data_IF_424242936442
#
_entry.id   IF_424242936442
#
_cell.length_a   1.000
_cell.length_b   1.000
_cell.length_c   1.000
_cell.angle_alpha   90.00
_cell.angle_beta   90.00
_cell.angle_gamma   90.00
#
_symmetry.space_group_name_H-M   'P 1'
#
loop_
_entity.id
_entity.type
_entity.pdbx_description
1 polymer ?
#
# COMPACT_ATOMS: atom_id res chain seq x y z
N UNK A 1 35.99 48.56 -23.15
CA UNK A 1 34.66 48.02 -21.68
C UNK A 1 34.62 46.50 -22.89
N UNK A 2 35.05 45.57 -22.49
CA UNK A 2 34.88 44.42 -22.95
C UNK A 2 33.26 43.62 -22.10
N UNK A 3 32.62 43.01 -22.99
CA UNK A 3 31.44 42.65 -22.55
C UNK A 3 31.77 42.03 -21.53
N UNK A 4 30.67 41.92 -20.45
CA UNK A 4 30.62 40.62 -19.27
C UNK A 4 30.08 39.62 -20.10
N UNK A 5 30.48 38.68 -19.66
CA UNK A 5 29.55 37.65 -20.33
C UNK A 5 28.31 36.92 -19.31
N UNK A 6 27.56 36.71 -19.66
CA UNK A 6 26.46 36.80 -18.87
C UNK A 6 26.87 35.30 -17.84
N UNK A 7 26.78 35.71 -16.81
CA UNK A 7 27.01 34.03 -15.54
C UNK A 7 26.13 33.26 -16.32
N UNK A 8 26.15 31.83 -16.62
CA UNK A 8 25.12 30.75 -16.88
C UNK A 8 25.31 30.11 -15.14
N UNK A 9 23.99 30.51 -15.48
CA UNK A 9 23.14 29.99 -13.93
C UNK A 9 23.71 28.35 -14.29
N UNK A 10 24.39 28.00 -13.53
CA UNK A 10 24.63 26.72 -13.26
C UNK A 10 23.30 26.06 -12.34
N UNK A 11 22.75 25.22 -13.28
CA UNK A 11 21.67 24.57 -12.04
C UNK A 11 22.55 23.22 -11.68
N UNK A 12 22.15 22.64 -10.32
CA UNK A 12 22.77 21.76 -9.78
C UNK A 12 22.72 20.37 -10.91
N UNK A 13 23.77 19.44 -10.99
CA UNK A 13 23.05 18.23 -11.65
C UNK A 13 22.51 17.73 -10.67
N UNK A 14 21.89 17.37 -9.90
CA UNK A 14 21.38 16.62 -9.12
C UNK A 14 19.61 17.17 -9.16
N UNK A 15 19.73 18.52 -9.03
CA UNK A 15 18.33 19.09 -8.86
C UNK A 15 17.81 18.58 -10.55
N UNK A 16 18.26 18.71 -11.62
CA UNK A 16 18.22 18.13 -12.48
C UNK A 16 18.15 16.55 -13.09
N UNK A 17 18.47 15.46 -12.53
CA UNK A 17 18.48 14.23 -11.98
C UNK A 17 17.28 14.06 -11.58
N UNK A 18 17.17 14.51 -10.56
CA UNK A 18 15.80 14.81 -9.66
C UNK A 18 14.47 14.80 -10.45
N UNK A 19 14.16 15.88 -11.06
CA UNK A 19 13.33 16.27 -11.79
C UNK A 19 13.34 15.36 -13.15
N UNK A 20 13.81 14.93 -13.97
CA UNK A 20 14.16 14.24 -14.83
C UNK A 20 13.71 12.67 -14.19
N UNK A 21 14.19 12.07 -13.41
CA UNK A 21 13.80 11.02 -13.00
C UNK A 21 12.72 10.37 -12.25
N UNK A 22 12.02 11.55 -11.45
CA UNK A 22 10.59 11.84 -11.03
C UNK A 22 9.77 11.75 -12.02
N UNK A 23 9.73 11.92 -13.29
CA UNK A 23 8.98 12.09 -14.44
C UNK A 23 9.02 10.44 -15.28
N UNK A 24 10.02 9.49 -15.16
CA UNK A 24 10.34 8.54 -15.25
C UNK A 24 9.00 7.35 -14.81
N UNK A 25 9.14 6.21 -15.83
CA UNK A 25 8.00 4.90 -14.92
C UNK A 25 9.06 4.39 -13.75
N UNK A 26 7.81 3.92 -12.91
CA UNK A 26 8.98 3.25 -11.79
C UNK A 26 9.78 2.19 -11.99
N UNK A 27 9.15 1.38 -12.86
CA UNK A 27 10.36 0.29 -13.58
C UNK A 27 11.68 1.06 -14.02
N UNK A 28 11.88 1.98 -14.71
CA UNK A 28 13.18 2.32 -14.91
C UNK A 28 14.10 2.89 -13.77
N UNK A 29 12.91 3.60 -12.93
CA UNK A 29 13.41 4.11 -11.83
C UNK A 29 13.84 3.32 -10.66
N UNK A 30 13.52 2.16 -10.29
CA UNK A 30 13.84 0.70 -9.96
C UNK A 30 15.02 0.21 -10.34
N UNK A 31 15.47 0.37 -11.41
CA UNK A 31 16.94 0.08 -11.88
C UNK A 31 18.14 1.07 -11.60
N UNK A 32 17.83 2.36 -11.38
CA UNK A 32 18.79 3.07 -11.44
C UNK A 32 19.20 2.85 -9.96
N UNK A 33 18.51 2.25 -9.36
CA UNK A 33 19.13 1.91 -7.59
C UNK A 33 19.62 0.66 -7.84
N UNK A 34 20.38 0.17 -8.67
CA UNK A 34 21.62 -0.99 -8.80
C UNK A 34 22.43 -0.32 -9.55
N UNK A 35 22.68 1.19 -10.14
CA UNK A 35 23.66 1.87 -10.87
C UNK A 35 25.00 1.95 -9.94
N UNK A 36 24.29 2.92 -9.08
CA UNK A 36 25.69 3.16 -8.00
C UNK A 36 24.73 3.80 -6.73
N UNK A 37 25.69 4.16 -5.94
CA UNK A 37 25.27 4.48 -4.54
C UNK A 37 24.68 5.76 -4.12
N UNK A 38 24.31 6.88 -4.93
CA UNK A 38 23.91 7.93 -5.17
C UNK A 38 22.75 7.79 -6.28
N UNK A 39 22.97 6.83 -6.98
CA UNK A 39 21.20 6.98 -7.08
C UNK A 39 20.42 6.02 -6.13
N UNK A 40 21.14 4.79 -5.75
CA UNK A 40 20.63 4.64 -5.00
C UNK A 40 19.84 5.03 -3.90
N UNK A 41 20.64 6.49 -3.61
CA UNK A 41 19.99 7.78 -2.46
C UNK A 41 19.08 8.64 -2.82
N UNK A 42 18.96 8.48 -4.33
CA UNK A 42 18.38 9.55 -4.60
C UNK A 42 16.65 8.36 -5.32
N UNK A 43 17.16 7.52 -5.44
CA UNK A 43 15.44 7.17 -5.81
C UNK A 43 15.34 6.03 -4.42
N UNK A 44 15.96 6.56 -2.84
CA UNK A 44 15.16 5.82 -2.17
C UNK A 44 14.94 7.20 -1.03
N UNK A 45 15.01 8.30 -1.76
CA UNK A 45 14.60 9.26 -0.75
C UNK A 45 13.19 9.80 -0.60
N UNK A 46 12.63 10.15 0.52
CA UNK A 46 11.41 10.58 0.89
C UNK A 46 10.57 11.38 -0.16
N UNK A 47 11.60 12.46 -0.56
CA UNK A 47 10.72 13.68 -1.22
C UNK A 47 10.89 13.12 -2.80
N UNK A 48 12.02 12.39 -3.38
CA UNK A 48 11.85 11.66 -4.53
C UNK A 48 10.49 11.01 -4.50
N UNK A 49 9.77 10.34 -3.71
CA UNK A 49 9.50 9.18 -4.20
C UNK A 49 7.82 9.75 -4.13
N UNK A 50 8.04 11.02 -2.87
CA UNK A 50 6.43 11.97 -2.80
C UNK A 50 6.76 12.64 -4.29
N UNK A 51 7.51 13.44 -4.79
CA UNK A 51 7.41 14.10 -6.24
C UNK A 51 7.49 12.92 -7.39
N UNK A 52 7.85 11.86 -7.26
CA UNK A 52 7.82 10.66 -8.76
C UNK A 52 5.99 10.34 -8.47
N UNK A 53 5.33 9.90 -7.36
CA UNK A 53 4.22 9.22 -7.25
C UNK A 53 3.11 10.80 -7.69
N UNK A 54 3.55 11.73 -7.55
CA UNK A 54 2.51 12.86 -7.65
C UNK A 54 3.05 12.87 -9.58
N UNK A 55 3.84 12.66 -10.57
CA UNK A 55 4.18 12.86 -11.53
C UNK A 55 3.86 11.19 -12.14
N UNK A 56 3.91 10.43 -11.84
CA UNK A 56 3.23 9.03 -11.88
C UNK A 56 2.09 8.58 -11.17
N UNK A 57 0.96 9.40 -11.07
CA UNK A 57 -0.19 8.97 -10.80
C UNK A 57 -0.45 7.20 -11.05
N UNK A 58 -0.95 6.52 -9.68
CA UNK A 58 -0.90 5.04 -10.28
C UNK A 58 -2.24 4.36 -11.16
N UNK A 59 -1.79 3.76 -12.42
CA UNK A 59 -2.54 3.66 -13.02
C UNK A 59 -3.43 2.11 -12.89
N UNK A 60 -4.14 1.83 -12.81
CA UNK A 60 -4.97 0.16 -12.52
C UNK A 60 -3.97 -0.92 -13.19
N UNK A 61 -2.87 -1.59 -12.67
CA UNK A 61 -2.42 -2.24 -13.42
C UNK A 61 -3.02 -3.66 -13.24
N UNK A 62 -3.81 -3.98 -12.43
CA UNK A 62 -4.65 -5.32 -12.10
C UNK A 62 -5.56 -5.37 -11.20
N UNK A 63 -6.64 -6.66 -10.62
CA UNK A 63 -7.19 -6.66 -10.28
C UNK A 63 -6.61 -7.91 -8.89
N UNK A 64 -7.04 -7.70 -7.94
CA UNK A 64 -6.95 -9.13 -7.16
C UNK A 64 -8.68 -9.50 -6.93
N UNK A 65 -8.91 -10.73 -6.82
CA UNK A 65 -10.25 -11.22 -6.95
C UNK A 65 -10.00 -12.82 -5.57
N UNK A 66 -10.59 -12.90 -5.31
CA UNK A 66 -10.71 -13.60 -4.07
C UNK A 66 -11.87 -14.54 -4.53
N UNK A 67 -11.44 -15.67 -4.24
CA UNK A 67 -12.87 -16.69 -4.53
C UNK A 67 -13.04 -17.60 -3.26
N UNK A 68 -14.13 -17.35 -2.91
CA UNK A 68 -14.84 -17.31 -1.75
C UNK A 68 -14.88 -19.04 -1.11
N UNK A 69 -15.18 -19.43 -2.58
CA UNK A 69 -15.19 -21.44 -2.11
C UNK A 69 -13.65 -22.29 -1.84
N UNK A 70 -12.89 -21.31 -2.60
CA UNK A 70 -11.86 -22.23 -2.13
C UNK A 70 -10.23 -21.56 -1.47
N UNK A 71 -11.38 -20.14 -1.06
CA UNK A 71 -10.09 -19.10 -0.82
C UNK A 71 -9.20 -18.85 -0.78
N UNK A 72 -9.21 -19.09 -2.48
CA UNK A 72 -7.34 -18.73 -2.84
C UNK A 72 -8.01 -16.92 -3.46
N UNK A 73 -6.47 -16.51 -3.25
CA UNK A 73 -6.84 -15.16 -4.21
C UNK A 73 -5.64 -14.98 -5.73
N UNK A 74 -6.30 -14.48 -6.87
CA UNK A 74 -5.48 -14.77 -8.25
C UNK A 74 -5.37 -13.26 -8.41
N UNK A 75 -4.78 -12.69 -9.20
CA UNK A 75 -4.37 -11.76 -9.88
C UNK A 75 -4.59 -11.51 -11.40
N UNK A 76 -5.02 -10.01 -11.96
CA UNK A 76 -5.17 -10.60 -12.99
C UNK A 76 -4.65 -9.09 -13.44
N UNK A 77 -4.01 -9.19 -14.79
CA UNK A 77 -3.61 -7.96 -15.75
C UNK A 77 -5.34 -7.36 -16.02
N UNK A 78 -4.00 -5.68 -16.75
CA UNK A 78 -5.25 -5.27 -17.43
C UNK A 78 -4.89 -5.06 -18.81
N UNK A 79 -3.64 -5.33 -18.91
CA UNK A 79 -2.91 -5.19 -20.53
C UNK A 79 -2.60 -6.93 -20.77
N UNK A 80 -3.24 -7.55 -20.29
CA UNK A 80 -3.56 -9.36 -20.72
C UNK A 80 -1.78 -9.54 -20.24
N UNK A 81 -0.85 -9.63 -19.94
CA UNK A 81 0.49 -10.50 -19.57
C UNK A 81 0.72 -10.33 -18.29
N UNK A 82 2.03 -11.47 -17.68
CA UNK A 82 1.51 -11.71 -17.08
C UNK A 82 1.63 -10.09 -16.30
N UNK A 83 1.42 -10.17 -15.07
CA UNK A 83 1.67 -8.84 -14.10
C UNK A 83 2.97 -8.55 -13.56
N UNK A 84 3.94 -8.05 -14.01
CA UNK A 84 4.94 -8.39 -13.50
C UNK A 84 5.61 -7.79 -12.18
N UNK A 85 4.67 -7.27 -11.37
CA UNK A 85 4.59 -6.62 -10.40
C UNK A 85 4.39 -7.21 -9.13
N UNK A 86 3.95 -8.69 -9.17
CA UNK A 86 3.41 -9.31 -8.18
C UNK A 86 4.55 -10.91 -8.18
N UNK A 87 5.53 -11.00 -7.49
CA UNK A 87 6.71 -12.29 -7.64
C UNK A 87 5.77 -13.35 -7.60
N UNK A 88 4.96 -13.21 -7.03
CA UNK A 88 4.00 -14.10 -6.61
C UNK A 88 2.48 -13.97 -6.43
N UNK A 89 1.64 -14.00 -7.97
CA UNK A 89 0.30 -14.21 -8.10
C UNK A 89 -0.36 -15.16 -7.57
N UNK A 90 -0.48 -16.32 -7.12
CA UNK A 90 -1.03 -16.68 -5.75
C UNK A 90 -1.30 -16.65 -4.61
N UNK A 91 0.27 -16.18 -4.39
CA UNK A 91 0.72 -15.27 -3.17
C UNK A 91 1.12 -16.74 -1.91
N UNK A 92 1.21 -18.07 -2.77
CA UNK A 92 1.98 -19.29 -2.51
C UNK A 92 2.44 -18.87 -0.65
N UNK A 93 3.19 -17.83 -0.87
CA UNK A 93 4.21 -17.84 0.60
C UNK A 93 2.95 -17.51 1.71
N UNK A 94 1.71 -16.86 1.68
CA UNK A 94 1.00 -16.80 2.17
C UNK A 94 -0.30 -17.72 2.38
N UNK A 95 -0.39 -18.79 1.50
CA UNK A 95 -1.13 -19.81 1.46
C UNK A 95 -0.57 -20.85 2.17
N UNK A 96 0.99 -20.87 2.29
CA UNK A 96 1.71 -21.58 3.13
C UNK A 96 1.21 -21.83 4.57
N UNK A 97 1.05 -20.15 5.00
CA UNK A 97 0.53 -19.76 6.76
C UNK A 97 -0.74 -20.13 6.38
N UNK A 98 -1.87 -19.88 5.56
CA UNK A 98 -2.78 -20.54 5.40
C UNK A 98 -3.09 -21.94 5.21
N UNK A 99 -1.95 -22.65 4.83
CA UNK A 99 -2.39 -24.08 5.19
C UNK A 99 -2.68 -24.86 6.82
N UNK A 100 -1.82 -23.37 7.53
CA UNK A 100 -2.64 -23.81 8.91
C UNK A 100 -3.71 -23.02 9.23
N UNK A 101 -4.20 -22.12 8.47
CA UNK A 101 -5.91 -21.22 8.78
C UNK A 101 -5.99 -21.36 7.59
N UNK A 102 -7.51 -21.75 7.09
CA UNK A 102 -8.33 -21.62 6.53
C UNK A 102 -8.54 -20.74 5.05
N UNK A 103 -7.32 -19.81 4.59
CA UNK A 103 -7.12 -19.17 3.56
C UNK A 103 -7.27 -17.84 4.35
N UNK A 104 -7.11 -16.73 3.19
CA UNK A 104 -6.94 -14.95 3.24
C UNK A 104 -8.35 -14.73 3.17
N UNK A 105 -8.48 -13.59 3.67
CA UNK A 105 -9.95 -12.66 3.33
C UNK A 105 -9.40 -11.30 3.29
N UNK A 106 -9.61 -10.73 1.83
CA UNK A 106 -9.07 -9.85 1.48
C UNK A 106 -10.54 -7.79 2.22
N UNK A 107 -10.04 -7.33 2.84
CA UNK A 107 -10.68 -6.29 3.43
C UNK A 107 -11.14 -5.01 2.05
N UNK A 108 -10.08 -4.54 2.12
CA UNK A 108 -9.37 -3.89 1.38
C UNK A 108 -8.51 -3.90 0.75
N UNK A 109 -7.89 -2.97 -0.59
CA UNK A 109 -6.85 -2.35 -1.27
C UNK A 109 -6.93 -1.23 -1.13
N UNK A 110 -5.86 -0.58 -1.06
CA UNK A 110 -5.37 0.54 -0.97
C UNK A 110 -4.04 1.30 -1.63
N UNK A 111 -3.61 2.17 -2.57
CA UNK A 111 -2.61 2.60 -3.29
C UNK A 111 -1.38 1.56 -3.19
N UNK A 112 -1.70 0.63 -3.33
CA UNK A 112 -1.05 -0.74 -4.10
C UNK A 112 -0.29 -1.53 -2.68
N UNK A 113 -1.13 -1.24 -1.60
CA UNK A 113 -1.04 -2.11 0.14
C UNK A 113 -2.87 -3.03 -0.07
N UNK A 114 -2.56 -4.18 0.70
CA UNK A 114 -4.11 -4.61 0.88
C UNK A 114 -3.91 -5.17 2.59
N UNK A 115 -5.09 -4.92 2.73
CA UNK A 115 -5.80 -5.34 4.10
C UNK A 115 -6.01 -6.21 3.98
N UNK A 116 -5.53 -7.53 5.20
CA UNK A 116 -5.82 -9.00 5.36
C UNK A 116 -5.94 -9.54 6.35
N UNK A 117 -6.92 -10.70 6.38
CA UNK A 117 -7.38 -11.39 7.88
C UNK A 117 -6.97 -13.02 7.27
N UNK A 118 -6.16 -13.76 8.13
CA UNK A 118 -6.31 -15.22 8.12
C UNK A 118 -7.76 -15.90 8.55
N UNK A 119 -8.00 -16.68 8.13
CA UNK A 119 -9.72 -17.07 8.54
C UNK A 119 -8.94 -18.10 9.43
N UNK A 120 -9.05 -17.61 10.94
CA UNK A 120 -8.68 -19.07 12.04
C UNK A 120 -10.04 -19.99 12.25
N UNK A 121 -10.45 -20.55 12.89
CA UNK A 121 -11.16 -21.32 13.81
C UNK A 121 -11.31 -20.47 15.18
N UNK A 122 -9.97 -20.05 15.42
CA UNK A 122 -9.65 -18.94 16.48
C UNK A 122 -11.12 -17.46 16.59
N UNK A 123 -11.32 -16.94 18.03
CA UNK A 123 -12.05 -16.47 17.57
C UNK A 123 -11.80 -14.95 17.54
N UNK A 124 -10.26 -14.51 17.00
CA UNK A 124 -9.42 -13.63 16.73
C UNK A 124 -8.59 -13.95 15.90
N UNK A 125 -8.59 -13.49 14.57
CA UNK A 125 -7.58 -13.60 13.77
C UNK A 125 -7.15 -12.33 13.58
N UNK A 126 -5.46 -11.83 13.73
CA UNK A 126 -5.11 -10.96 13.43
C UNK A 126 -5.33 -10.22 12.12
N UNK A 127 -5.32 -8.58 11.93
CA UNK A 127 -5.12 -8.17 10.94
C UNK A 127 -4.04 -7.83 10.14
N UNK A 128 -3.36 -7.65 8.92
CA UNK A 128 -2.45 -7.17 8.42
C UNK A 128 -2.68 -7.03 7.17
N UNK A 129 -1.17 -5.80 7.02
CA UNK A 129 -0.76 -5.06 5.72
C UNK A 129 0.10 -6.16 5.26
N UNK A 130 -0.24 -6.11 3.80
CA UNK A 130 0.89 -7.20 2.32
C UNK A 130 0.89 -5.89 1.55
N UNK A 131 2.13 -5.87 1.24
CA UNK A 131 2.22 -5.39 -0.10
C UNK A 131 2.59 -6.36 -1.14
N UNK A 132 1.82 -6.70 -2.31
CA UNK A 132 1.70 -8.12 -3.16
C UNK A 132 2.41 -7.93 -3.96
N UNK A 133 3.25 -6.65 -4.00
CA UNK A 133 4.69 -6.79 -4.79
C UNK A 133 5.65 -7.13 -4.45
N UNK A 134 6.01 -6.75 -2.85
CA UNK A 134 7.21 -7.23 -2.13
C UNK A 134 7.17 -8.85 -1.55
N UNK A 135 5.87 -8.72 -1.16
CA UNK A 135 5.44 -10.02 -0.68
C UNK A 135 6.06 -9.70 1.10
N UNK A 136 6.27 -8.78 1.27
CA UNK A 136 6.51 -8.22 2.78
C UNK A 136 5.11 -7.84 3.36
N UNK A 137 4.80 -8.06 5.01
CA UNK A 137 3.43 -8.04 5.32
C UNK A 137 4.20 -7.23 6.65
N UNK A 138 3.34 -7.24 7.25
CA UNK A 138 3.17 -6.05 8.74
C UNK A 138 2.05 -6.15 9.34
N UNK A 139 2.04 -7.33 10.66
CA UNK A 139 0.79 -7.67 11.35
C UNK A 139 0.36 -6.21 11.92
N UNK A 140 -1.42 -5.76 12.48
CA UNK A 140 -1.83 -4.72 13.34
C UNK A 140 -2.19 -5.21 13.92
N UNK A 141 -1.30 -4.25 15.54
CA UNK A 141 -1.94 -4.50 16.76
C UNK A 141 -3.11 -4.35 17.05
N UNK A 142 -3.97 -5.39 17.84
CA UNK A 142 -4.75 -5.14 18.44
C UNK A 142 -5.13 -3.82 19.18
N UNK A 143 -6.65 -3.34 19.14
CA UNK A 143 -6.63 -1.75 19.51
C UNK A 143 -6.94 -2.08 21.18
N UNK A 144 -7.04 -0.72 21.94
CA UNK A 144 -6.89 -0.73 23.36
C UNK A 144 -8.45 -1.55 24.16
N UNK A 145 -8.38 -2.51 24.92
CA UNK A 145 -9.63 -3.34 24.85
C UNK A 145 -10.41 -2.69 25.98
N UNK A 146 -10.27 -1.76 26.52
CA UNK A 146 -11.20 -0.36 27.52
C UNK A 146 -11.75 0.32 26.17
N UNK A 147 -11.76 0.87 25.28
CA UNK A 147 -11.77 1.51 24.22
C UNK A 147 -12.38 0.70 22.99
N UNK A 148 -12.06 -0.70 22.78
CA UNK A 148 -12.86 -1.57 21.69
C UNK A 148 -13.20 -2.97 22.43
N UNK A 149 -14.44 -2.65 23.24
CA UNK A 149 -14.93 -4.16 24.22
C UNK A 149 -15.16 -4.97 23.45
N UNK A 150 -15.73 -4.56 21.81
CA UNK A 150 -16.41 -5.95 21.11
C UNK A 150 -15.95 -5.21 19.84
N UNK A 151 -16.66 -6.31 18.66
CA UNK A 151 -16.34 -6.05 17.27
C UNK A 151 -15.50 -4.77 16.91
N UNK A 152 -14.73 -4.66 16.07
CA UNK A 152 -14.22 -4.03 15.42
C UNK A 152 -13.59 -4.17 14.24
N UNK A 153 -13.30 -2.85 13.19
CA UNK A 153 -13.17 -3.68 11.88
C UNK A 153 -12.05 -2.59 11.38
N UNK A 154 -10.89 -2.44 10.60
CA UNK A 154 -9.97 -1.22 10.27
C UNK A 154 -10.30 -1.27 8.74
N UNK A 155 -9.97 0.08 8.92
CA UNK A 155 -9.60 0.60 7.45
C UNK A 155 -8.62 1.77 7.27
N UNK A 156 -8.01 0.87 6.37
CA UNK A 156 -6.51 1.44 4.73
C UNK A 156 -6.59 3.12 4.54
N UNK A 157 -6.42 3.98 4.83
CA UNK A 157 -6.39 4.93 4.27
C UNK A 157 -5.19 5.66 3.39
N UNK A 158 -5.32 6.50 2.42
CA UNK A 158 -4.46 6.94 2.02
C UNK A 158 -4.91 8.06 1.30
N UNK A 159 -4.21 9.19 1.34
CA UNK A 159 -4.40 10.75 1.12
C UNK A 159 -3.65 11.56 0.78
N UNK A 160 -3.02 11.33 -0.82
CA UNK A 160 -1.84 11.85 -1.57
C UNK A 160 -2.00 13.41 -1.62
N UNK A 161 -2.85 14.05 -1.36
CA UNK A 161 -2.84 15.36 -1.39
C UNK A 161 -2.45 15.98 0.52
N UNK A 162 -2.70 14.85 1.62
CA UNK A 162 -2.23 15.68 2.76
C UNK A 162 -0.61 15.39 2.92
N UNK A 163 -0.40 13.33 2.79
CA UNK A 163 0.14 12.98 3.11
C UNK A 163 1.02 11.64 2.22
N UNK A 164 1.88 10.85 1.70
CA UNK A 164 2.30 10.10 1.38
C UNK A 164 2.41 8.56 2.39
N UNK A 165 1.79 9.14 3.44
CA UNK A 165 1.74 7.74 4.71
C UNK A 165 0.16 6.96 4.59
N UNK A 166 0.51 6.06 4.83
CA UNK A 166 -0.88 5.18 5.11
C UNK A 166 -1.37 5.28 6.72
N UNK A 167 -2.46 5.32 6.54
CA UNK A 167 -3.45 6.01 8.05
C UNK A 167 -4.04 4.46 8.34
N UNK A 168 -3.69 4.25 9.48
CA UNK A 168 -5.11 3.12 9.75
C UNK A 168 -5.72 3.31 10.82
N UNK A 169 -7.09 3.55 10.28
CA UNK A 169 -8.75 3.78 11.16
C UNK A 169 -9.21 2.35 11.70
N UNK A 170 -9.53 2.66 12.95
CA UNK A 170 -10.29 1.48 13.37
C UNK A 170 -11.39 1.92 14.11
N UNK A 171 -12.49 1.28 13.82
CA UNK A 171 -13.75 1.93 13.75
C UNK A 171 -14.70 0.34 15.05
N UNK A 172 -15.58 0.83 16.09
CA UNK A 172 -16.01 0.11 16.75
C UNK A 172 -17.55 0.18 16.25
N UNK A 173 -18.70 -1.26 16.40
CA UNK A 173 -19.86 -0.71 16.22
C UNK A 173 -20.15 -0.87 17.93
N UNK A 174 -20.34 0.38 18.77
CA UNK A 174 -20.99 0.41 19.83
C UNK A 174 -22.62 0.32 19.65
N UNK A 175 -22.96 -0.97 19.53
CA UNK A 175 -24.05 -1.71 20.20
C UNK A 175 -24.51 -1.31 21.75
N UNK A 176 -24.21 -0.07 22.03
CA UNK A 176 -25.04 0.23 22.98
C UNK A 176 -26.65 0.67 22.55
N UNK A 177 -27.11 -0.83 22.91
CA UNK A 177 -28.77 -0.37 23.20
C UNK A 177 -29.20 0.46 24.15
N UNK A 178 -28.84 1.95 23.95
CA UNK A 178 -29.79 2.82 23.93
C UNK A 178 -31.34 2.49 23.75
N UNK A 179 -32.31 2.08 24.81
CA UNK A 179 -33.39 1.75 24.16
C UNK A 179 -34.07 3.04 23.73
N UNK A 180 -34.88 3.03 22.38
CA UNK A 180 -35.62 3.61 21.79
C UNK A 180 -36.89 3.65 22.18
N UNK A 181 -37.03 4.21 23.48
CA UNK A 181 -38.91 4.05 23.98
C UNK A 181 -39.67 5.25 23.65
N UNK A 182 -40.12 4.69 22.39
CA UNK A 182 -41.17 5.58 21.63
C UNK A 182 -42.40 5.50 22.61
N UNK A 183 -42.80 6.17 23.50
CA UNK A 183 -43.90 6.01 24.31
C UNK A 183 -43.19 7.03 25.40
N UNK A 184 -42.46 7.62 25.87
CA UNK A 184 -42.15 8.96 26.74
C UNK A 184 -43.04 10.16 26.20
N UNK A 185 -44.24 10.16 26.55
CA UNK A 185 -44.67 11.66 26.19
C UNK A 185 -46.42 11.38 27.24
#
# INVERSE_FOLDING_TARGET
MSPSSPSAVEVPSDLIAFDILSRLPAKSVLRFKCVCKQWLAVASDSFFLDAHTRYNPLTVSGFLVEDFATTTISTFSVDGGESPAIPDPSLSSLNRRSAASNGIFVWQSCNGLVLCTTRSSQPRSSPFLLNPTTMQYREIPDPPADLYPCKYWFILLFDPSTSFQYRIACLSSNITHAAFDPTAS
#
